data_IF_045474014376
#
_entry.id   IF_045474014376
#
_cell.length_a   1.000
_cell.length_b   1.000
_cell.length_c   1.000
_cell.angle_alpha   90.00
_cell.angle_beta   90.00
_cell.angle_gamma   90.00
#
_symmetry.space_group_name_H-M   'P 1'
#
loop_
_entity.id
_entity.type
_entity.pdbx_description
1 polymer ?
#
# COMPACT_ATOMS: atom_id res chain seq x y z
N UNK A 1 30.58 15.50 -7.92
CA UNK A 1 29.15 16.06 -8.35
C UNK A 1 28.43 14.56 -8.66
N UNK A 2 28.62 14.15 -9.33
CA UNK A 2 27.86 12.82 -9.77
C UNK A 2 27.74 11.82 -8.83
N UNK A 3 28.12 11.60 -7.94
CA UNK A 3 27.68 10.79 -6.40
C UNK A 3 26.81 11.18 -6.15
N UNK A 4 26.05 12.12 -5.78
CA UNK A 4 25.24 13.35 -4.91
C UNK A 4 24.14 13.69 -5.97
N UNK A 5 24.14 13.45 -6.57
CA UNK A 5 22.85 13.10 -7.90
C UNK A 5 22.42 12.16 -7.80
N UNK A 6 23.28 10.92 -7.73
CA UNK A 6 22.52 9.47 -7.64
C UNK A 6 21.62 9.73 -6.13
N UNK A 7 22.71 9.73 -5.33
CA UNK A 7 22.01 9.98 -3.54
C UNK A 7 21.10 10.73 -3.76
N UNK A 8 20.45 12.17 -4.06
CA UNK A 8 19.13 12.02 -4.40
C UNK A 8 18.14 11.96 -4.89
N UNK A 9 18.30 11.40 -6.09
CA UNK A 9 17.65 10.34 -6.93
C UNK A 9 17.24 9.19 -6.23
N UNK A 10 17.57 8.95 -5.48
CA UNK A 10 17.25 7.60 -4.73
C UNK A 10 16.77 7.79 -3.50
N UNK A 11 17.24 9.08 -3.27
CA UNK A 11 16.06 9.59 -1.65
C UNK A 11 14.85 10.04 -1.84
N UNK A 12 14.31 10.84 -3.14
CA UNK A 12 13.19 11.06 -3.92
C UNK A 12 12.47 9.48 -4.20
N UNK A 13 13.14 8.80 -4.46
CA UNK A 13 12.18 7.53 -4.57
C UNK A 13 12.00 6.68 -3.32
N UNK A 14 12.80 6.50 -2.55
CA UNK A 14 12.65 6.10 -1.42
C UNK A 14 11.35 7.38 -0.44
N UNK A 15 11.51 7.82 -0.54
CA UNK A 15 10.26 9.27 0.31
C UNK A 15 9.29 8.97 -0.58
N UNK A 16 9.29 8.88 -1.88
CA UNK A 16 7.78 8.66 -2.72
C UNK A 16 7.18 7.18 -1.97
N UNK A 17 7.93 6.31 -1.88
CA UNK A 17 7.15 5.10 -1.59
C UNK A 17 7.13 4.96 -0.33
N UNK A 18 8.05 5.83 0.62
CA UNK A 18 7.21 5.49 2.02
C UNK A 18 6.27 6.33 2.46
N UNK A 19 6.09 7.64 1.79
CA UNK A 19 4.98 8.42 1.44
C UNK A 19 3.52 7.46 1.35
N UNK A 20 3.33 6.95 -0.28
CA UNK A 20 2.68 5.38 -0.63
C UNK A 20 2.33 4.41 0.78
N UNK A 21 3.98 3.93 1.13
CA UNK A 21 3.49 2.82 2.65
C UNK A 21 2.83 3.60 3.64
N UNK A 22 3.28 4.69 3.94
CA UNK A 22 2.70 5.10 5.36
C UNK A 22 1.49 5.66 5.20
N UNK A 23 0.77 6.11 3.86
CA UNK A 23 -0.47 6.56 3.78
C UNK A 23 -1.35 5.26 3.36
N UNK A 24 -0.92 3.89 3.04
CA UNK A 24 -1.87 2.89 3.00
C UNK A 24 -1.81 2.38 4.32
N UNK A 25 -0.75 2.44 5.54
CA UNK A 25 -0.83 1.80 6.30
C UNK A 25 -1.56 2.89 7.34
N UNK A 26 -1.49 3.75 7.33
CA UNK A 26 -2.56 4.91 8.11
C UNK A 26 -3.99 4.38 8.09
N UNK A 27 -4.21 3.93 6.55
CA UNK A 27 -5.60 3.48 6.02
C UNK A 27 -6.28 2.33 7.02
N UNK A 28 -5.40 1.04 6.90
CA UNK A 28 -5.20 0.53 7.96
C UNK A 28 -5.64 0.35 9.16
N UNK A 29 -4.65 1.34 9.89
CA UNK A 29 -4.38 1.74 11.35
C UNK A 29 -5.99 2.23 12.16
N UNK A 30 -6.12 3.26 10.54
CA UNK A 30 -7.41 4.39 11.70
C UNK A 30 -8.84 3.44 11.06
N UNK A 31 -8.59 2.31 10.60
CA UNK A 31 -9.68 1.41 9.92
C UNK A 31 -10.99 2.28 8.77
N UNK A 32 -9.79 1.56 7.39
CA UNK A 32 -10.71 2.33 6.10
C UNK A 32 -12.07 2.48 5.87
N UNK A 33 -13.27 1.52 6.77
CA UNK A 33 -14.08 1.53 6.99
C UNK A 33 -15.00 2.72 7.25
N UNK A 34 -14.39 3.39 7.97
CA UNK A 34 -14.56 5.14 8.47
C UNK A 34 -14.06 5.85 7.37
N UNK A 35 -13.31 5.31 6.19
CA UNK A 35 -12.89 6.67 5.40
C UNK A 35 -13.23 6.43 3.98
N UNK A 36 -13.85 4.99 3.74
CA UNK A 36 -14.51 4.89 2.50
C UNK A 36 -15.51 3.94 2.78
N UNK A 37 -15.97 3.88 3.71
CA UNK A 37 -17.37 3.00 4.27
C UNK A 37 -17.21 1.94 3.63
N UNK A 38 -18.89 1.10 3.68
CA UNK A 38 -18.73 -0.10 2.93
C UNK A 38 -17.61 -1.39 1.69
N UNK A 39 -17.13 -0.23 1.18
CA UNK A 39 -16.09 -0.36 -0.42
C UNK A 39 -14.86 -0.80 0.16
N UNK A 40 -14.73 -0.11 1.37
CA UNK A 40 -13.07 -0.71 2.27
C UNK A 40 -13.33 -2.78 2.23
N UNK A 41 -14.39 -2.78 2.94
CA UNK A 41 -14.27 -4.38 3.00
C UNK A 41 -13.98 -4.98 1.44
N UNK A 42 -14.30 -4.72 0.46
CA UNK A 42 -14.33 -4.83 -1.02
C UNK A 42 -12.36 -4.89 -1.24
N UNK A 43 -11.70 -3.54 -0.35
CA UNK A 43 -10.67 -3.36 -0.67
C UNK A 43 -9.18 -3.40 0.21
N UNK A 44 -10.32 -4.23 1.18
CA UNK A 44 -9.00 -5.00 2.56
C UNK A 44 -8.42 -6.13 1.75
N UNK A 45 -7.17 -6.19 1.58
CA UNK A 45 -6.49 -7.51 0.91
C UNK A 45 -6.70 -8.96 1.17
N UNK A 46 -7.58 -8.90 1.71
CA UNK A 46 -8.55 -10.54 2.21
C UNK A 46 -9.24 -10.90 1.19
N UNK A 47 -10.21 -9.61 0.68
CA UNK A 47 -11.28 -9.81 -0.30
C UNK A 47 -10.94 -9.44 -1.73
N UNK A 48 -9.90 -9.31 -1.83
CA UNK A 48 -9.11 -8.88 -3.07
C UNK A 48 -8.09 -9.83 -3.38
N UNK A 49 -7.65 -10.88 -2.19
CA UNK A 49 -6.90 -12.30 -2.60
C UNK A 49 -8.38 -12.98 -2.57
N UNK A 50 -9.26 -13.01 -2.27
CA UNK A 50 -10.80 -13.80 -2.51
C UNK A 50 -10.91 -13.40 -3.72
N UNK A 51 -11.36 -12.45 -4.05
CA UNK A 51 -11.72 -12.18 -5.43
C UNK A 51 -10.34 -12.30 -6.55
N UNK A 52 -9.25 -12.26 -6.61
CA UNK A 52 -8.61 -12.59 -7.55
C UNK A 52 -8.40 -14.14 -7.49
N UNK A 53 -8.60 -15.22 -6.60
CA UNK A 53 -8.54 -16.18 -6.40
C UNK A 53 -7.03 -16.63 -5.70
N UNK A 54 -6.93 -15.81 -5.07
CA UNK A 54 -5.14 -15.88 -4.61
C UNK A 54 -5.16 -16.69 -3.32
N UNK A 55 -6.72 -16.82 -1.98
CA UNK A 55 -6.41 -17.86 -1.60
C UNK A 55 -6.82 -19.54 -1.68
N UNK A 56 -7.21 -19.14 -3.22
CA UNK A 56 -7.38 -21.07 -3.45
C UNK A 56 -6.61 -21.85 -3.97
N UNK A 57 -4.99 -21.16 -3.69
CA UNK A 57 -3.71 -21.98 -4.42
C UNK A 57 -3.31 -22.75 -2.87
N UNK A 58 -4.10 -23.07 -1.78
CA UNK A 58 -4.11 -23.95 -1.19
C UNK A 58 -4.77 -24.78 -0.72
N UNK A 59 -5.19 -26.17 -1.79
CA UNK A 59 -6.21 -26.87 -1.75
C UNK A 59 -5.47 -27.91 -2.30
#
# INVERSE_FOLDING_TARGET
MAVLCNVVRSAVGFTIFAAVLLTWATTFIVGGERLFGPVWKDLVMYNVADKLGLTGFMG
#
